data_IF_575115304429
#
_entry.id   IF_575115304429
#
_cell.length_a   1.000
_cell.length_b   1.000
_cell.length_c   1.000
_cell.angle_alpha   90.00
_cell.angle_beta   90.00
_cell.angle_gamma   90.00
#
_symmetry.space_group_name_H-M   'P 1'
#
loop_
_entity.id
_entity.type
_entity.pdbx_description
1 polymer ?
#
# COMPACT_ATOMS: atom_id res chain seq x y z
N UNK A 1 -25.29 27.59 8.88
CA UNK A 1 -26.09 26.41 9.44
C UNK A 1 -26.98 25.81 8.70
N UNK A 2 -26.74 24.99 8.17
CA UNK A 2 -27.23 24.00 6.59
C UNK A 2 -28.32 23.10 7.01
N UNK A 3 -29.80 23.77 6.45
CA UNK A 3 -30.80 23.11 6.78
C UNK A 3 -31.18 21.96 5.88
N UNK A 4 -31.16 21.09 6.11
CA UNK A 4 -31.21 19.59 5.29
C UNK A 4 -33.14 19.35 5.13
N UNK A 5 -33.91 19.64 4.65
CA UNK A 5 -35.66 18.94 4.38
C UNK A 5 -35.65 17.28 3.50
N UNK A 6 -36.66 16.38 4.28
CA UNK A 6 -36.70 15.52 3.54
C UNK A 6 -38.24 15.88 2.84
N UNK A 7 -37.82 15.75 1.47
CA UNK A 7 -39.41 15.67 0.62
C UNK A 7 -39.71 14.60 0.54
N UNK A 8 -41.25 13.59 0.43
CA UNK A 8 -41.22 12.39 0.40
C UNK A 8 -43.28 12.46 -0.42
N UNK A 9 -43.08 12.36 -1.32
CA UNK A 9 -43.88 12.49 -2.42
C UNK A 9 -45.39 11.57 -1.79
N UNK A 10 -46.13 12.77 -2.10
CA UNK A 10 -47.69 11.71 -1.45
C UNK A 10 -48.62 11.47 -2.68
N UNK A 11 -48.07 11.12 -3.53
CA UNK A 11 -48.39 10.35 -4.87
C UNK A 11 -47.50 9.55 -5.44
N UNK A 12 -47.44 8.23 -6.15
CA UNK A 12 -47.00 7.90 -7.07
C UNK A 12 -46.39 8.61 -8.10
N UNK A 13 -45.19 8.81 -9.49
CA UNK A 13 -44.71 9.21 -9.75
C UNK A 13 -44.85 10.64 -10.36
N UNK A 14 -44.10 10.91 -9.34
CA UNK A 14 -44.23 12.66 -8.93
C UNK A 14 -42.57 12.91 -9.97
N UNK A 15 -42.15 14.09 -10.70
CA UNK A 15 -41.30 14.68 -11.17
C UNK A 15 -40.73 15.14 -10.46
N UNK A 16 -39.29 15.36 -9.97
CA UNK A 16 -38.29 15.73 -9.25
C UNK A 16 -37.84 17.07 -9.70
N UNK A 17 -37.51 16.65 -11.19
CA UNK A 17 -36.89 17.47 -12.09
C UNK A 17 -36.97 18.89 -11.74
N UNK A 18 -38.42 19.23 -12.09
CA UNK A 18 -39.06 20.74 -12.08
C UNK A 18 -38.41 21.35 -10.36
N UNK A 19 -38.50 20.54 -9.59
CA UNK A 19 -37.91 21.55 -8.03
C UNK A 19 -36.29 21.82 -8.52
N UNK A 20 -35.86 20.52 -8.74
CA UNK A 20 -34.18 20.93 -9.13
C UNK A 20 -33.88 22.32 -9.99
N UNK A 21 -35.00 22.50 -10.92
CA UNK A 21 -35.10 23.32 -12.13
C UNK A 21 -34.99 24.80 -11.83
N UNK A 22 -36.48 24.66 -10.77
CA UNK A 22 -37.27 26.15 -10.20
C UNK A 22 -36.11 26.41 -9.08
N UNK A 23 -35.35 26.05 -8.32
CA UNK A 23 -34.58 26.54 -7.72
C UNK A 23 -33.28 26.67 -8.60
N UNK A 24 -32.72 26.28 -9.20
CA UNK A 24 -31.48 26.52 -10.01
C UNK A 24 -31.49 28.31 -10.49
N UNK A 25 -32.73 28.35 -11.09
CA UNK A 25 -33.54 29.36 -11.76
C UNK A 25 -33.84 30.73 -10.49
N UNK A 26 -34.02 30.52 -9.16
CA UNK A 26 -34.21 31.02 -8.21
C UNK A 26 -36.21 31.33 -8.61
N UNK A 27 -35.95 30.63 -8.81
CA UNK A 27 -37.79 30.52 -8.90
C UNK A 27 -38.85 30.25 -8.19
N UNK A 28 -39.72 30.21 -7.46
CA UNK A 28 -40.24 30.21 -6.65
C UNK A 28 -41.10 28.53 -6.32
N UNK A 29 -40.80 27.79 -5.84
CA UNK A 29 -40.75 25.88 -5.55
C UNK A 29 -42.62 25.33 -4.95
N UNK A 30 -43.49 25.22 -5.17
CA UNK A 30 -44.98 24.70 -4.81
C UNK A 30 -44.48 23.19 -4.09
N UNK A 31 -44.72 23.09 -2.99
CA UNK A 31 -43.99 21.84 -2.30
C UNK A 31 -45.41 20.96 -1.97
N UNK A 32 -46.74 21.62 -2.35
CA UNK A 32 -47.86 20.63 -1.52
C UNK A 32 -48.11 19.47 -2.26
N UNK A 33 -47.84 19.00 -2.86
CA UNK A 33 -47.91 17.87 -3.10
C UNK A 33 -46.83 16.75 -2.26
N UNK A 34 -45.77 17.46 -1.50
CA UNK A 34 -44.55 16.98 -0.91
C UNK A 34 -45.17 16.67 0.93
N UNK A 35 -45.09 15.65 1.59
CA UNK A 35 -44.47 15.95 2.94
C UNK A 35 -43.25 16.52 3.27
N UNK A 36 -43.29 17.61 3.82
CA UNK A 36 -42.05 18.48 3.95
C UNK A 36 -41.86 18.38 5.70
N UNK A 37 -40.71 17.61 5.92
CA UNK A 37 -39.74 17.58 6.87
C UNK A 37 -38.44 18.22 7.06
N UNK A 38 -38.09 18.85 8.13
CA UNK A 38 -37.02 19.01 8.70
C UNK A 38 -36.49 18.36 8.96
N UNK A 39 -35.20 17.77 8.43
CA UNK A 39 -34.30 16.78 9.24
C UNK A 39 -33.24 17.88 10.65
N UNK A 40 -33.34 17.49 11.75
CA UNK A 40 -33.04 18.34 12.98
C UNK A 40 -32.04 17.78 13.54
N UNK A 41 -31.80 16.29 13.28
CA UNK A 41 -30.25 15.60 13.26
C UNK A 41 -30.48 14.36 11.99
N UNK A 42 -29.02 14.56 10.97
CA UNK A 42 -29.18 13.67 9.71
C UNK A 42 -29.05 12.08 10.37
N UNK A 43 -28.14 12.19 12.08
CA UNK A 43 -27.79 10.93 12.37
C UNK A 43 -28.76 10.08 12.57
N UNK A 44 -30.63 10.50 13.31
CA UNK A 44 -31.77 10.29 13.33
C UNK A 44 -32.35 9.43 11.54
N UNK A 45 -32.23 10.56 10.80
CA UNK A 45 -32.69 10.25 9.74
C UNK A 45 -32.30 9.24 8.82
N UNK A 46 -30.85 8.64 9.03
CA UNK A 46 -30.03 7.31 8.36
C UNK A 46 -30.14 6.43 9.07
N UNK A 47 -30.97 6.44 10.51
CA UNK A 47 -30.47 5.08 11.60
C UNK A 47 -31.03 3.98 10.90
N UNK A 48 -31.66 3.89 10.25
CA UNK A 48 -32.27 2.27 9.81
C UNK A 48 -31.58 2.12 8.38
N UNK A 49 -31.11 2.82 7.28
CA UNK A 49 -29.72 2.58 6.38
C UNK A 49 -28.56 2.29 7.41
N UNK A 50 -27.92 3.12 8.58
CA UNK A 50 -26.66 2.48 8.99
C UNK A 50 -27.13 1.66 9.38
N UNK A 51 -28.36 1.05 10.36
CA UNK A 51 -28.56 0.14 11.19
C UNK A 51 -28.22 -1.58 9.93
N UNK A 52 -29.04 -1.41 8.86
CA UNK A 52 -29.05 -2.13 7.68
C UNK A 52 -27.63 -2.69 7.24
N UNK A 53 -26.58 -1.41 7.20
CA UNK A 53 -25.46 -1.23 6.62
C UNK A 53 -24.65 -2.47 7.92
N UNK A 54 -24.79 -2.38 8.93
CA UNK A 54 -23.86 -2.66 10.41
C UNK A 54 -24.56 -4.02 10.29
N UNK A 55 -25.62 -4.39 10.06
CA UNK A 55 -26.43 -5.92 10.14
C UNK A 55 -25.54 -6.26 9.06
N UNK A 56 -25.42 -6.24 8.23
CA UNK A 56 -24.50 -6.66 6.84
C UNK A 56 -23.32 -6.68 6.87
N UNK A 57 -22.88 -5.67 7.11
CA UNK A 57 -20.92 -5.53 7.48
C UNK A 57 -20.31 -5.76 8.57
N UNK A 58 -20.92 -5.44 9.63
CA UNK A 58 -20.88 -5.14 11.13
C UNK A 58 -20.00 -3.65 11.73
N UNK A 59 -20.07 -3.35 12.97
CA UNK A 59 -19.87 -2.13 13.33
C UNK A 59 -18.57 -1.69 13.07
N UNK A 60 -17.79 -2.85 12.70
CA UNK A 60 -16.15 -2.36 12.25
C UNK A 60 -16.35 -1.62 11.16
N UNK A 61 -17.48 -1.78 10.21
CA UNK A 61 -17.46 -1.54 8.69
C UNK A 61 -17.22 0.32 8.88
N UNK A 62 -18.15 1.07 9.82
CA UNK A 62 -18.35 2.41 10.02
C UNK A 62 -16.91 2.63 10.79
N UNK A 63 -15.67 2.26 11.27
CA UNK A 63 -14.66 2.75 11.69
C UNK A 63 -13.79 1.74 11.22
N UNK A 64 -13.42 2.39 9.59
CA UNK A 64 -12.31 2.38 9.37
C UNK A 64 -11.09 3.47 9.10
N UNK A 65 -10.79 3.38 10.78
CA UNK A 65 -9.52 4.17 11.08
C UNK A 65 -8.53 3.43 11.24
N UNK A 66 -7.99 3.15 9.85
CA UNK A 66 -6.79 2.20 10.69
C UNK A 66 -5.46 3.35 10.82
N UNK A 67 -4.58 3.16 11.72
CA UNK A 67 -3.25 4.59 12.04
C UNK A 67 -2.39 4.06 11.13
N UNK A 68 -2.07 5.38 10.55
CA UNK A 68 -0.80 4.99 9.39
C UNK A 68 0.03 4.95 10.53
N UNK A 69 0.60 4.05 10.27
CA UNK A 69 2.20 4.19 10.96
C UNK A 69 3.14 3.98 10.37
N UNK A 70 3.47 5.04 9.34
CA UNK A 70 4.45 5.67 8.51
C UNK A 70 5.62 5.81 9.33
N UNK A 71 6.65 4.78 8.88
CA UNK A 71 8.30 5.29 9.46
C UNK A 71 8.71 6.48 8.16
N UNK A 72 9.39 7.40 9.21
CA UNK A 72 10.27 8.60 8.28
C UNK A 72 11.80 8.52 8.60
N UNK A 73 12.56 7.95 7.60
CA UNK A 73 13.94 7.46 8.04
C UNK A 73 14.40 9.35 7.28
N UNK A 74 14.80 9.81 7.91
CA UNK A 74 15.31 11.00 7.97
C UNK A 74 16.54 11.12 6.89
N UNK A 75 16.99 12.35 6.43
CA UNK A 75 18.15 12.35 5.69
C UNK A 75 19.41 12.52 6.78
N UNK A 76 20.38 11.91 6.44
CA UNK A 76 21.62 11.29 7.56
C UNK A 76 21.52 10.17 8.34
N UNK A 77 20.11 9.61 8.45
CA UNK A 77 20.31 8.46 9.08
C UNK A 77 21.24 7.40 9.11
N UNK A 78 21.94 7.23 10.35
CA UNK A 78 22.81 6.10 10.09
C UNK A 78 22.77 4.29 9.33
N UNK A 79 23.68 3.49 9.21
CA UNK A 79 23.47 2.67 8.35
C UNK A 79 22.48 1.34 9.30
N UNK A 80 22.86 1.59 10.82
CA UNK A 80 22.31 0.53 11.74
C UNK A 80 20.84 1.49 11.68
N UNK A 81 20.83 2.22 11.73
CA UNK A 81 19.20 2.86 12.20
C UNK A 81 18.40 2.19 10.93
N UNK A 82 19.28 2.82 9.74
CA UNK A 82 18.23 1.70 8.45
C UNK A 82 18.17 0.16 8.45
N UNK A 83 19.40 -0.62 9.13
CA UNK A 83 19.18 -1.83 9.28
C UNK A 83 17.96 -2.33 10.49
N UNK A 84 18.46 -1.55 11.53
CA UNK A 84 17.22 -1.77 12.86
C UNK A 84 15.59 -1.53 12.30
N UNK A 85 15.79 -0.87 11.73
CA UNK A 85 14.03 -0.16 10.74
C UNK A 85 13.47 -1.37 9.79
N UNK A 86 14.34 -1.88 8.75
CA UNK A 86 14.00 -2.78 8.33
C UNK A 86 13.52 -4.17 8.78
N UNK A 87 14.82 -4.51 9.58
CA UNK A 87 14.81 -5.50 10.23
C UNK A 87 13.27 -5.71 11.42
N UNK A 88 12.48 -4.65 11.80
CA UNK A 88 11.38 -4.48 12.51
C UNK A 88 10.42 -4.60 11.76
N UNK A 89 9.99 -4.14 10.97
CA UNK A 89 9.43 -4.44 9.68
C UNK A 89 9.44 -5.60 9.00
N UNK A 90 10.51 -6.28 8.41
CA UNK A 90 10.31 -7.11 7.84
C UNK A 90 9.98 -8.67 9.23
N UNK A 91 10.65 -8.37 10.28
CA UNK A 91 9.95 -9.21 11.65
C UNK A 91 7.89 -9.55 11.55
N UNK A 92 7.68 -8.20 11.20
CA UNK A 92 5.94 -7.53 10.95
C UNK A 92 5.35 -8.52 9.94
N UNK A 93 6.22 -8.52 9.09
CA UNK A 93 5.91 -9.22 8.18
C UNK A 93 6.15 -10.57 8.00
N UNK A 94 6.83 -11.35 8.96
CA UNK A 94 7.34 -12.41 9.37
C UNK A 94 7.70 -13.40 8.22
N UNK A 95 9.14 -12.68 7.51
CA UNK A 95 9.64 -13.70 6.38
C UNK A 95 10.09 -14.89 6.56
N UNK A 96 9.25 -15.58 5.46
CA UNK A 96 9.35 -17.27 5.65
C UNK A 96 10.05 -18.07 4.30
N UNK A 97 9.66 -18.50 3.53
CA UNK A 97 10.62 -19.73 2.45
C UNK A 97 10.98 -18.84 1.20
N UNK A 98 10.18 -17.82 0.67
CA UNK A 98 9.88 -16.70 0.02
C UNK A 98 10.11 -15.48 0.28
N UNK A 99 11.13 -14.67 0.06
CA UNK A 99 11.10 -13.16 -0.12
C UNK A 99 11.36 -12.21 -1.69
N UNK A 100 10.45 -11.27 -1.91
CA UNK A 100 9.95 -10.66 -3.53
C UNK A 100 10.38 -9.31 -3.13
N UNK A 101 11.23 -9.00 -3.83
CA UNK A 101 12.05 -7.91 -3.99
C UNK A 101 11.42 -7.20 -5.37
N UNK A 102 11.02 -6.03 -5.19
CA UNK A 102 10.66 -5.23 -6.00
C UNK A 102 11.15 -3.72 -6.02
N UNK A 103 12.02 -3.55 -6.92
CA UNK A 103 13.03 -2.35 -6.31
C UNK A 103 13.77 -2.06 -7.62
N UNK A 104 12.81 -0.97 -8.77
CA UNK A 104 13.98 -0.18 -9.63
C UNK A 104 15.31 0.15 -9.86
N UNK A 105 15.67 0.39 -8.42
CA UNK A 105 17.16 0.72 -8.80
C UNK A 105 17.59 -0.56 -7.80
N UNK A 106 17.56 -1.48 -7.25
CA UNK A 106 18.10 -2.45 -6.10
C UNK A 106 19.22 -2.51 -6.66
N UNK A 107 19.86 -2.98 -7.85
CA UNK A 107 20.70 -3.09 -8.47
C UNK A 107 21.42 -1.98 -9.38
N UNK A 108 21.19 -0.86 -8.80
CA UNK A 108 21.44 0.81 -9.78
C UNK A 108 23.00 0.79 -9.26
N UNK A 109 23.61 1.55 -10.21
CA UNK A 109 24.76 1.96 -10.29
C UNK A 109 24.56 2.76 -8.72
N UNK A 110 25.57 2.98 -7.84
CA UNK A 110 26.01 3.50 -6.55
C UNK A 110 27.48 3.74 -5.91
N UNK A 111 27.47 4.85 -5.22
CA UNK A 111 28.57 5.89 -4.99
C UNK A 111 28.72 5.81 -3.48
N UNK A 112 27.69 4.81 -2.65
CA UNK A 112 27.62 4.49 -1.43
C UNK A 112 28.46 2.89 -1.28
N UNK A 113 29.38 2.57 -1.12
CA UNK A 113 30.56 1.46 -0.94
C UNK A 113 30.07 0.73 -0.26
N UNK A 114 29.22 1.04 1.43
CA UNK A 114 28.61 0.23 2.21
C UNK A 114 27.36 -0.57 1.48
N UNK A 115 26.67 -0.02 0.69
CA UNK A 115 25.37 -0.52 0.14
C UNK A 115 25.54 -2.08 0.16
N UNK A 116 26.60 -3.03 -0.08
CA UNK A 116 26.45 -4.15 -0.21
C UNK A 116 26.28 -5.01 0.93
N UNK A 117 27.25 -4.38 2.19
CA UNK A 117 27.05 -4.84 3.46
C UNK A 117 25.92 -4.33 3.83
N UNK A 118 25.15 -3.22 3.74
CA UNK A 118 23.68 -2.88 3.82
C UNK A 118 22.57 -4.27 4.04
N UNK A 119 22.70 -4.55 2.97
CA UNK A 119 22.17 -5.57 1.78
C UNK A 119 22.13 -6.91 2.44
N UNK A 120 23.16 -7.09 2.73
CA UNK A 120 23.98 -8.42 3.70
C UNK A 120 23.43 -8.64 4.72
N UNK A 121 23.63 -7.31 5.70
CA UNK A 121 23.22 -7.07 7.39
C UNK A 121 21.50 -7.52 7.55
N UNK A 122 21.17 -7.16 6.33
CA UNK A 122 19.66 -6.64 6.45
C UNK A 122 18.84 -8.17 6.07
N UNK A 123 19.37 -8.99 5.35
CA UNK A 123 18.93 -10.02 4.85
C UNK A 123 19.61 -11.48 5.26
N UNK A 124 20.65 -11.30 5.93
CA UNK A 124 21.17 -12.61 6.90
C UNK A 124 20.29 -12.72 8.01
N UNK A 125 19.68 -12.14 8.30
CA UNK A 125 19.05 -12.42 9.63
C UNK A 125 17.86 -12.94 9.45
N UNK A 126 17.45 -13.40 7.84
CA UNK A 126 16.43 -14.24 7.19
C UNK A 126 16.55 -15.40 6.27
N UNK A 127 18.03 -15.25 5.93
CA UNK A 127 18.67 -16.20 4.98
C UNK A 127 18.16 -17.98 5.58
N UNK A 128 18.36 -18.31 6.70
CA UNK A 128 18.43 -18.95 6.89
C UNK A 128 16.53 -20.04 6.66
N UNK A 129 15.66 -19.05 6.57
CA UNK A 129 13.65 -19.29 6.23
C UNK A 129 13.92 -19.14 5.03
N UNK A 130 14.99 -18.45 3.99
CA UNK A 130 14.47 -17.47 2.85
C UNK A 130 15.23 -18.93 1.90
N UNK A 131 13.77 -19.93 0.93
CA UNK A 131 14.78 -20.54 0.10
C UNK A 131 14.75 -19.86 -1.17
N UNK A 132 14.14 -19.05 -1.52
CA UNK A 132 13.58 -18.55 -3.07
C UNK A 132 13.87 -17.06 -2.55
N UNK A 133 14.71 -16.37 -3.20
CA UNK A 133 14.92 -14.71 -3.63
C UNK A 133 14.68 -14.36 -4.68
N UNK A 134 13.17 -13.75 -5.02
CA UNK A 134 13.05 -12.57 -6.26
C UNK A 134 13.52 -11.62 -6.12
N UNK A 135 14.18 -10.96 -7.08
CA UNK A 135 14.79 -9.44 -7.50
C UNK A 135 13.97 -9.19 -8.87
N UNK A 136 12.87 -8.15 -8.88
CA UNK A 136 12.35 -7.31 -9.79
C UNK A 136 12.82 -5.87 -10.14
N UNK A 137 14.01 -5.46 -11.03
CA UNK A 137 14.23 -4.42 -11.09
C UNK A 137 13.87 -3.68 -12.54
N UNK A 138 14.57 -2.36 -12.76
CA UNK A 138 14.45 -1.70 -13.90
C UNK A 138 15.48 -2.41 -15.12
N UNK A 139 15.43 -2.73 -16.11
CA UNK A 139 15.98 -3.11 -17.31
C UNK A 139 17.60 -2.44 -17.40
N UNK A 140 17.60 -1.56 -17.59
CA UNK A 140 18.09 -0.69 -17.48
C UNK A 140 18.62 0.11 -16.34
N UNK A 141 18.62 -0.51 -15.21
CA UNK A 141 19.16 -0.05 -13.94
C UNK A 141 19.30 -1.04 -12.91
N UNK A 142 20.80 -2.25 -13.92
CA UNK A 142 21.11 -2.84 -13.35
C UNK A 142 23.05 -3.26 -13.58
N UNK A 143 23.88 -2.47 -12.21
CA UNK A 143 24.75 -2.80 -12.43
C UNK A 143 25.24 -4.05 -12.27
N UNK A 144 25.99 -4.95 -13.40
CA UNK A 144 26.50 -6.03 -13.27
C UNK A 144 27.62 -6.85 -12.08
N UNK A 145 28.63 -5.36 -11.57
CA UNK A 145 29.69 -5.80 -10.64
C UNK A 145 28.86 -5.58 -9.53
N UNK A 146 27.87 -4.94 -8.98
CA UNK A 146 26.91 -5.00 -7.98
C UNK A 146 25.80 -5.86 -7.61
N UNK A 147 25.32 -6.35 -8.58
CA UNK A 147 24.59 -7.46 -8.77
C UNK A 147 25.23 -9.07 -8.24
N UNK A 148 26.56 -8.79 -9.16
CA UNK A 148 27.37 -9.97 -8.74
C UNK A 148 27.74 -10.08 -7.30
N UNK A 149 28.52 -8.95 -6.39
CA UNK A 149 29.15 -8.72 -5.26
C UNK A 149 27.54 -9.12 -4.20
N UNK A 150 26.46 -8.14 -4.76
CA UNK A 150 25.44 -8.86 -3.75
C UNK A 150 25.23 -10.50 -3.57
N UNK A 151 24.63 -11.21 -5.07
CA UNK A 151 24.31 -12.17 -5.03
C UNK A 151 25.70 -13.08 -4.67
N UNK A 152 27.08 -12.83 -4.50
CA UNK A 152 28.33 -13.68 -4.24
C UNK A 152 28.16 -14.03 -2.52
N UNK A 153 27.56 -12.56 -1.71
CA UNK A 153 27.75 -12.53 -0.71
C UNK A 153 26.74 -13.06 0.07
N UNK A 154 25.50 -12.88 -0.49
CA UNK A 154 24.51 -14.43 -0.44
C UNK A 154 24.25 -15.41 -0.02
N UNK A 155 24.90 -16.13 -1.02
CA UNK A 155 25.43 -17.23 -1.72
C UNK A 155 26.74 -17.84 -0.49
N UNK A 156 27.66 -17.12 -0.17
CA UNK A 156 28.45 -17.42 0.47
C UNK A 156 28.00 -18.01 1.76
N UNK A 157 26.79 -17.32 2.11
CA UNK A 157 26.36 -17.50 3.54
C UNK A 157 25.04 -18.39 3.48
N UNK A 158 24.79 -18.85 2.51
CA UNK A 158 23.70 -19.33 2.05
C UNK A 158 24.19 -20.10 0.53
N UNK A 159 24.27 -21.30 0.15
CA UNK A 159 24.92 -21.99 -0.67
C UNK A 159 23.78 -22.27 -1.88
N UNK A 160 22.91 -22.56 -0.63
CA UNK A 160 21.40 -22.91 -1.72
C UNK A 160 20.15 -21.83 -1.50
N UNK A 161 20.71 -20.92 -1.90
CA UNK A 161 19.48 -19.77 -2.05
C UNK A 161 20.20 -19.67 -3.08
N UNK A 162 18.11 -19.95 -3.65
CA UNK A 162 18.09 -19.66 -5.66
C UNK A 162 17.31 -17.95 -5.36
N UNK A 163 18.36 -17.34 -6.16
CA UNK A 163 18.44 -15.91 -6.37
C UNK A 163 17.68 -15.76 -7.50
N UNK A 164 16.47 -15.58 -8.20
CA UNK A 164 15.53 -15.30 -9.30
C UNK A 164 15.57 -13.98 -9.43
N UNK A 165 16.18 -13.05 -10.37
CA UNK A 165 16.18 -11.86 -11.23
C UNK A 165 15.52 -11.97 -12.59
N UNK A 166 14.27 -10.92 -12.40
CA UNK A 166 13.84 -10.79 -13.69
C UNK A 166 13.77 -8.99 -13.85
N UNK A 167 13.26 -8.94 -15.08
CA UNK A 167 13.08 -7.07 -14.97
C UNK A 167 11.93 -6.52 -15.61
N UNK A 168 11.58 -5.30 -15.38
CA UNK A 168 10.17 -5.01 -15.96
C UNK A 168 10.18 -3.59 -15.78
N UNK A 169 9.54 -2.48 -17.08
CA UNK A 169 9.49 -1.32 -16.60
C UNK A 169 7.83 -0.70 -15.66
N UNK A 170 7.44 -1.96 -15.24
CA UNK A 170 5.54 -1.55 -14.74
C UNK A 170 5.88 -1.04 -13.64
N UNK A 171 6.81 -1.54 -12.72
CA UNK A 171 6.69 -1.24 -11.12
C UNK A 171 7.61 -0.49 -10.79
N UNK A 172 7.44 1.46 -10.36
CA UNK A 172 8.02 2.26 -10.12
C UNK A 172 8.55 2.35 -8.30
N UNK A 173 7.01 1.73 -7.71
CA UNK A 173 7.11 1.68 -6.11
C UNK A 173 8.23 0.40 -5.94
N UNK A 174 8.83 0.79 -4.49
CA UNK A 174 9.57 -0.90 -4.14
C UNK A 174 8.87 -1.31 -2.75
N UNK A 175 8.58 -2.48 -3.27
CA UNK A 175 8.29 -3.55 -2.48
C UNK A 175 8.97 -5.01 -2.15
N UNK A 176 8.66 -5.06 -0.77
CA UNK A 176 9.20 -6.18 0.09
C UNK A 176 7.73 -7.52 0.40
N UNK A 177 7.57 -7.90 -0.53
CA UNK A 177 6.60 -9.28 0.20
C UNK A 177 7.25 -10.48 0.34
N UNK A 178 6.52 -11.20 1.64
CA UNK A 178 6.84 -12.39 2.07
C UNK A 178 5.12 -13.01 2.88
N UNK A 179 5.75 -13.81 3.43
CA UNK A 179 4.52 -14.44 4.11
C UNK A 179 3.46 -14.96 3.35
N UNK A 180 3.59 -16.02 2.73
CA UNK A 180 2.95 -16.72 1.87
C UNK A 180 2.38 -15.74 0.81
N UNK A 181 3.34 -14.61 0.40
CA UNK A 181 2.70 -13.93 -0.67
C UNK A 181 1.70 -12.84 -0.48
N UNK A 182 1.04 -12.84 1.48
CA UNK A 182 0.27 -12.49 1.76
C UNK A 182 0.66 -10.70 2.70
N UNK A 183 1.54 -10.42 2.72
CA UNK A 183 2.17 -9.44 3.40
C UNK A 183 3.46 -8.96 2.69
N UNK A 184 3.34 -7.45 2.82
CA UNK A 184 4.44 -6.45 2.26
C UNK A 184 4.82 -5.29 3.16
N UNK A 185 5.97 -4.80 2.34
CA UNK A 185 6.20 -3.25 2.86
C UNK A 185 6.35 -2.52 1.68
N UNK A 186 6.48 -1.06 1.70
CA UNK A 186 6.31 -0.07 0.82
C UNK A 186 7.59 0.60 1.38
N UNK A 187 8.56 1.15 0.49
CA UNK A 187 9.50 1.87 0.52
C UNK A 187 9.49 3.11 -0.63
N UNK A 188 9.43 4.18 -0.03
CA UNK A 188 9.52 5.48 -0.36
C UNK A 188 10.76 6.23 -1.49
N UNK A 189 11.86 5.46 -1.01
CA UNK A 189 13.28 5.31 -1.85
C UNK A 189 13.64 3.58 -2.01
N UNK A 190 14.20 3.86 -3.08
CA UNK A 190 15.68 2.17 -3.11
C UNK A 190 16.19 2.20 -1.55
N UNK A 191 16.41 1.16 -0.92
CA UNK A 191 18.05 1.14 0.09
C UNK A 191 19.17 1.77 -0.38
N UNK A 192 19.28 1.91 -1.74
CA UNK A 192 20.29 2.31 -2.42
C UNK A 192 20.47 3.62 -2.64
N UNK A 193 19.13 4.50 -2.23
CA UNK A 193 19.00 5.54 -2.02
C UNK A 193 18.51 5.57 -0.26
N UNK A 194 18.31 4.99 0.48
CA UNK A 194 17.91 5.14 2.25
C UNK A 194 19.04 5.96 2.61
N UNK A 195 18.57 6.96 3.44
CA UNK A 195 19.20 7.82 4.29
C UNK A 195 19.97 8.97 3.61
N UNK A 196 19.86 8.92 2.35
CA UNK A 196 20.61 10.34 1.46
C UNK A 196 19.04 10.97 1.36
N UNK A 197 18.02 10.50 1.58
CA UNK A 197 16.79 11.47 0.93
C UNK A 197 15.96 11.00 2.64
N UNK A 198 14.67 12.33 2.83
CA UNK A 198 13.80 11.62 3.70
C UNK A 198 12.82 10.56 2.58
N UNK A 199 12.45 9.14 3.54
CA UNK A 199 12.61 8.15 2.95
C UNK A 199 10.93 7.83 3.90
N UNK A 200 9.84 7.34 3.28
CA UNK A 200 9.03 6.44 3.87
C UNK A 200 8.65 4.99 4.03
N UNK A 201 9.00 4.49 5.34
CA UNK A 201 8.53 2.94 5.50
C UNK A 201 7.44 2.81 5.70
N UNK A 202 6.43 2.16 5.31
CA UNK A 202 5.44 1.07 5.69
C UNK A 202 4.60 -0.33 5.15
N UNK A 203 3.86 -0.72 5.71
CA UNK A 203 2.96 -1.78 5.76
C UNK A 203 2.56 -1.52 4.33
N UNK A 204 2.26 -2.78 3.62
CA UNK A 204 1.07 -2.80 2.68
C UNK A 204 -0.01 -3.39 3.26
N UNK A 205 -1.10 -3.13 2.34
CA UNK A 205 -2.42 -3.59 3.49
C UNK A 205 -2.66 -4.96 1.95
N UNK A 206 -3.57 -6.08 2.94
CA UNK A 206 -3.34 -7.36 1.92
C UNK A 206 -3.53 -6.96 1.11
N UNK A 207 -4.84 -6.48 0.57
CA UNK A 207 -5.66 -6.19 -0.91
C UNK A 207 -4.35 -6.26 -1.41
N UNK A 208 -3.64 -5.05 -1.57
CA UNK A 208 -2.62 -4.46 -2.54
C UNK A 208 -1.26 -4.97 -2.67
N UNK A 209 -1.36 -6.55 -1.58
CA UNK A 209 -0.17 -7.16 -1.57
C UNK A 209 -0.45 -8.41 -2.71
N UNK A 210 -2.27 -8.55 -2.48
CA UNK A 210 -2.70 -10.10 -3.74
C UNK A 210 -3.03 -9.04 -4.98
N UNK A 211 -3.26 -7.59 -5.13
CA UNK A 211 -3.07 -6.80 -6.22
C UNK A 211 -1.28 -7.43 -7.45
N UNK A 212 -0.64 -6.66 -6.29
CA UNK A 212 0.75 -6.67 -6.92
C UNK A 212 1.13 -8.55 -7.22
N UNK A 213 0.95 -9.53 -6.29
CA UNK A 213 1.23 -10.54 -6.44
C UNK A 213 0.73 -11.30 -8.14
N UNK A 214 -0.52 -10.76 -7.92
CA UNK A 214 -1.34 -11.13 -9.08
C UNK A 214 -0.87 -10.76 -10.19
N UNK A 215 -0.08 -9.51 -10.43
CA UNK A 215 0.34 -8.74 -11.64
C UNK A 215 1.47 -9.32 -12.06
N UNK A 216 2.64 -9.87 -10.66
CA UNK A 216 3.69 -10.28 -11.03
C UNK A 216 3.48 -11.63 -11.81
N UNK A 217 2.22 -12.15 -11.14
CA UNK A 217 2.40 -14.05 -11.83
C UNK A 217 1.52 -13.31 -13.36
N UNK A 218 1.04 -12.96 -13.82
CA UNK A 218 0.57 -12.50 -14.63
C UNK A 218 1.08 -12.31 -16.30
N UNK A 219 2.05 -11.70 -15.56
CA UNK A 219 3.67 -11.02 -16.26
C UNK A 219 4.63 -12.30 -15.88
N UNK A 220 4.51 -13.60 -16.09
CA UNK A 220 5.42 -14.41 -15.62
C UNK A 220 6.63 -13.34 -14.88
N UNK A 221 6.76 -12.65 -14.26
CA UNK A 221 7.31 -12.15 -12.98
C UNK A 221 7.80 -13.18 -11.76
N UNK A 222 7.11 -14.08 -11.48
CA UNK A 222 7.07 -14.88 -10.43
C UNK A 222 7.15 -16.17 -10.85
#
# INVERSE_FOLDING_TARGET
>A
MDIIWNLTPKKENIDYTDIVVKLSNKQDINLRDYEVRQVTSVVFSFREEIIDYVLEHGLSSLITSEPVLEHLVVKGATQNHIIDVMHKYLDKVGVDNELIIIDPYFYAPTTDTTYPTTIDLILDKYLSKVDTLHIITYPNKVDATLKTTIETNLKTKKASLNILHKTSNDYHDRFWISNNRKKGILTGTSLNGYGKRYSLLDRLNTSDVREIVCSLQTYGLL
#
